data_IF_520591742210
#
_entry.id   IF_520591742210
#
_cell.length_a   1.000
_cell.length_b   1.000
_cell.length_c   1.000
_cell.angle_alpha   90.00
_cell.angle_beta   90.00
_cell.angle_gamma   90.00
#
_symmetry.space_group_name_H-M   'P 1'
#
loop_
_entity.id
_entity.type
_entity.pdbx_description
1 polymer ?
#
# COMPACT_ATOMS: atom_id res chain seq x y z
N UNK A 1 -35.91 -61.92 -5.69
CA UNK A 1 -34.82 -62.70 -5.97
C UNK A 1 -33.72 -62.01 -5.99
N UNK A 2 -33.05 -61.28 -5.53
CA UNK A 2 -31.61 -61.76 -4.83
C UNK A 2 -31.18 -61.99 -6.04
N UNK A 3 -29.82 -61.41 -6.35
CA UNK A 3 -28.64 -61.97 -6.54
C UNK A 3 -27.85 -60.33 -5.77
N UNK A 4 -26.96 -60.37 -5.06
CA UNK A 4 -25.94 -59.76 -4.52
C UNK A 4 -24.91 -59.61 -5.31
N UNK A 5 -23.72 -58.75 -6.05
CA UNK A 5 -22.22 -58.98 -5.65
C UNK A 5 -21.34 -57.31 -5.36
N UNK A 6 -21.04 -57.22 -4.35
CA UNK A 6 -20.02 -56.84 -3.72
C UNK A 6 -19.50 -55.48 -4.25
N UNK A 7 -19.38 -54.40 -3.63
CA UNK A 7 -18.45 -53.36 -3.77
C UNK A 7 -17.06 -53.45 -2.61
N UNK A 8 -16.11 -53.25 -2.94
CA UNK A 8 -15.03 -53.44 -2.65
C UNK A 8 -14.97 -51.84 -1.57
N UNK A 9 -14.69 -52.24 -0.01
CA UNK A 9 -14.18 -51.08 0.52
C UNK A 9 -12.97 -51.01 0.73
N UNK A 10 -11.79 -50.26 0.88
CA UNK A 10 -10.22 -49.92 1.11
C UNK A 10 -10.78 -49.07 2.52
N UNK A 11 -9.89 -49.43 3.06
CA UNK A 11 -9.83 -48.90 4.66
C UNK A 11 -9.20 -47.87 4.74
N UNK A 12 -9.12 -46.49 5.02
CA UNK A 12 -8.94 -45.39 5.62
C UNK A 12 -8.61 -45.77 7.41
N UNK A 13 -7.25 -45.51 7.93
CA UNK A 13 -7.18 -45.62 8.81
C UNK A 13 -7.02 -43.73 9.16
N UNK A 14 -7.53 -44.03 10.70
CA UNK A 14 -7.49 -42.73 11.58
C UNK A 14 -6.26 -42.08 11.60
N UNK A 15 -5.71 -40.75 11.94
CA UNK A 15 -5.47 -40.34 13.22
C UNK A 15 -5.72 -38.72 12.88
N UNK A 16 -6.93 -38.53 13.81
CA UNK A 16 -7.19 -37.27 14.26
C UNK A 16 -8.17 -37.31 15.41
N UNK A 17 -7.92 -38.58 16.28
CA UNK A 17 -8.23 -38.10 17.54
C UNK A 17 -7.05 -37.90 18.85
N UNK A 18 -5.87 -38.32 17.98
CA UNK A 18 -4.93 -38.24 19.14
C UNK A 18 -4.24 -36.61 19.30
N UNK A 19 -4.33 -35.50 18.58
CA UNK A 19 -4.12 -34.06 18.84
C UNK A 19 -5.08 -33.26 19.83
N UNK A 20 -6.64 -33.56 20.10
CA UNK A 20 -6.88 -33.04 20.89
C UNK A 20 -6.82 -32.96 22.21
N UNK A 21 -6.14 -34.73 22.91
CA UNK A 21 -5.94 -35.17 24.56
C UNK A 21 -4.34 -34.87 24.72
N UNK A 22 -3.23 -34.36 23.78
CA UNK A 22 -2.14 -33.65 24.26
C UNK A 22 -2.56 -31.87 24.03
N UNK A 23 -3.52 -31.49 23.74
CA UNK A 23 -3.86 -29.88 23.38
C UNK A 23 -4.30 -29.59 25.34
N UNK A 24 -5.13 -30.77 25.58
CA UNK A 24 -6.14 -30.46 26.52
C UNK A 24 -5.30 -30.69 28.29
N UNK A 25 -3.98 -31.73 27.88
CA UNK A 25 -3.08 -32.11 28.73
C UNK A 25 -1.95 -30.98 28.87
N UNK A 26 -1.75 -30.12 27.66
CA UNK A 26 -0.86 -29.12 27.85
C UNK A 26 -1.39 -27.76 28.62
N UNK A 27 -2.92 -27.31 28.14
CA UNK A 27 -3.48 -26.49 29.27
C UNK A 27 -3.42 -27.08 30.68
N UNK A 28 -3.90 -28.07 31.25
CA UNK A 28 -3.72 -28.56 32.69
C UNK A 28 -2.75 -28.15 33.23
N UNK A 29 -1.06 -28.27 33.17
CA UNK A 29 0.02 -28.57 33.42
C UNK A 29 0.24 -26.77 33.89
N UNK A 30 -0.39 -25.94 32.41
CA UNK A 30 0.16 -24.83 32.72
C UNK A 30 -1.09 -23.53 33.60
N UNK A 31 -1.90 -24.12 34.01
CA UNK A 31 -2.94 -23.78 35.12
C UNK A 31 -2.50 -24.34 36.41
N UNK A 32 -1.66 -25.30 36.55
CA UNK A 32 -1.21 -25.69 38.14
C UNK A 32 0.78 -24.93 37.81
N UNK A 33 1.22 -24.95 36.95
CA UNK A 33 2.08 -24.11 37.28
C UNK A 33 2.36 -22.76 37.76
N UNK A 34 1.22 -21.92 37.31
CA UNK A 34 0.74 -20.71 37.81
C UNK A 34 0.20 -20.48 38.86
N UNK A 35 0.19 -21.99 39.43
CA UNK A 35 -0.79 -21.60 40.87
C UNK A 35 0.67 -22.23 42.10
N UNK A 36 1.69 -22.45 41.60
CA UNK A 36 2.79 -22.21 42.66
C UNK A 36 3.76 -21.55 42.68
N UNK A 37 3.63 -20.33 41.78
CA UNK A 37 4.39 -19.19 41.78
C UNK A 37 3.85 -17.89 42.43
N UNK A 38 2.72 -17.82 42.94
CA UNK A 38 2.15 -17.48 43.98
C UNK A 38 2.14 -17.41 45.86
N UNK A 39 3.05 -18.17 45.95
CA UNK A 39 3.26 -18.52 47.40
C UNK A 39 5.37 -17.89 48.22
N UNK A 40 5.54 -16.66 47.69
CA UNK A 40 6.40 -16.28 48.34
C UNK A 40 6.33 -14.90 48.35
N UNK A 41 5.30 -13.78 49.19
CA UNK A 41 6.06 -13.06 50.05
C UNK A 41 4.81 -12.73 50.74
N UNK A 42 5.77 -12.75 52.46
CA UNK A 42 5.03 -12.85 53.50
C UNK A 42 3.88 -11.18 53.64
N UNK A 43 2.96 -11.21 54.41
CA UNK A 43 2.75 -10.54 55.24
C UNK A 43 2.65 -9.07 55.60
N UNK A 44 1.35 -8.21 54.95
CA UNK A 44 0.64 -8.08 56.12
C UNK A 44 -1.02 -7.01 55.86
N UNK A 45 -1.75 -7.49 56.21
CA UNK A 45 -3.08 -6.44 56.57
C UNK A 45 -4.26 -7.69 57.24
N UNK A 46 -4.61 -6.76 58.31
CA UNK A 46 -5.49 -6.52 59.48
C UNK A 46 -7.06 -7.64 58.48
N UNK A 47 -7.26 -8.48 59.54
CA UNK A 47 -8.74 -9.10 58.99
C UNK A 47 -10.04 -7.68 59.16
N UNK A 48 -10.89 -7.86 58.09
CA UNK A 48 -12.26 -7.35 58.44
C UNK A 48 -13.10 -8.91 57.59
N UNK A 49 -13.36 -8.95 58.87
CA UNK A 49 -14.94 -10.05 57.96
C UNK A 49 -16.02 -9.32 57.62
N UNK A 50 -16.52 -9.80 56.54
CA UNK A 50 -17.85 -9.33 55.51
C UNK A 50 -18.75 -10.59 54.97
N UNK A 51 -19.16 -11.30 55.77
CA UNK A 51 -20.23 -12.12 55.13
C UNK A 51 -20.82 -11.86 54.12
N UNK A 52 -20.77 -12.57 52.93
CA UNK A 52 -21.79 -12.48 51.47
C UNK A 52 -21.52 -13.50 50.69
N UNK A 53 -22.39 -14.07 50.40
CA UNK A 53 -22.59 -15.17 49.39
C UNK A 53 -21.62 -15.24 47.50
N UNK A 54 -21.02 -15.57 47.06
CA UNK A 54 -20.06 -15.01 45.86
C UNK A 54 -21.45 -14.65 44.89
N UNK A 55 -21.51 -13.67 44.48
CA UNK A 55 -22.05 -12.86 43.48
C UNK A 55 -21.37 -13.48 41.64
N UNK A 56 -22.55 -14.07 41.17
CA UNK A 56 -22.03 -14.55 39.97
C UNK A 56 -20.89 -13.65 39.29
N UNK A 57 -19.84 -14.53 38.33
CA UNK A 57 -18.83 -12.88 37.43
C UNK A 57 -19.59 -11.90 36.84
N UNK A 58 -21.10 -12.54 36.73
CA UNK A 58 -21.73 -11.51 35.29
C UNK A 58 -22.34 -10.09 35.83
N UNK A 59 -22.83 -10.57 37.74
CA UNK A 59 -23.19 -9.58 38.11
C UNK A 59 -22.06 -8.28 39.02
N UNK A 60 -20.92 -9.09 38.88
CA UNK A 60 -19.83 -8.06 39.33
C UNK A 60 -19.66 -7.29 37.98
N UNK A 61 -19.76 -7.82 36.69
CA UNK A 61 -19.15 -7.11 35.31
C UNK A 61 -20.41 -5.84 35.60
N UNK A 62 -21.83 -6.24 35.96
CA UNK A 62 -22.90 -5.05 35.52
C UNK A 62 -22.96 -3.87 36.46
N UNK A 63 -22.32 -4.25 38.08
CA UNK A 63 -21.86 -3.53 39.04
C UNK A 63 -21.44 -2.57 38.65
N UNK A 64 -20.17 -3.02 38.01
CA UNK A 64 -18.93 -2.20 37.67
C UNK A 64 -19.16 -1.50 35.93
N UNK A 65 -20.25 -1.90 35.28
CA UNK A 65 -20.76 -1.31 34.15
C UNK A 65 -21.33 -0.18 34.57
N UNK A 66 -22.69 -0.40 35.81
CA UNK A 66 -23.04 1.30 36.49
C UNK A 66 -22.57 1.97 37.27
N UNK A 67 -21.50 1.51 38.38
CA UNK A 67 -20.87 2.46 38.51
C UNK A 67 -19.82 3.32 37.89
N UNK A 68 -19.43 2.83 36.59
CA UNK A 68 -18.93 3.80 35.51
C UNK A 68 -19.87 4.22 34.88
N UNK A 69 -21.02 4.25 35.20
CA UNK A 69 -22.01 5.36 34.87
C UNK A 69 -22.61 6.86 35.67
N UNK A 70 -22.44 6.27 37.23
CA UNK A 70 -22.28 6.73 37.98
C UNK A 70 -21.69 7.61 38.56
N UNK A 71 -20.45 7.72 37.83
CA UNK A 71 -18.99 8.81 38.09
C UNK A 71 -19.21 9.78 37.50
N UNK A 72 -19.78 10.14 36.15
CA UNK A 72 -19.66 11.30 35.66
C UNK A 72 -20.92 11.93 35.95
N UNK A 73 -21.59 12.20 36.65
CA UNK A 73 -22.68 12.89 37.66
C UNK A 73 -21.98 13.46 39.09
N UNK A 74 -20.98 14.39 38.96
CA UNK A 74 -20.80 15.48 39.92
C UNK A 74 -20.68 16.65 39.06
N UNK A 75 -21.68 17.50 39.08
CA UNK A 75 -22.13 18.87 38.86
C UNK A 75 -20.52 19.74 38.76
N UNK A 76 -20.00 20.49 38.25
CA UNK A 76 -18.77 21.55 37.65
C UNK A 76 -19.64 22.32 36.17
N UNK A 77 -19.41 23.53 36.73
CA UNK A 77 -19.97 24.52 35.98
C UNK A 77 -19.90 24.57 34.09
N UNK A 78 -20.65 24.68 33.39
CA UNK A 78 -20.55 24.65 32.06
C UNK A 78 -19.61 25.57 31.06
N UNK A 79 -18.47 26.42 31.23
CA UNK A 79 -17.73 26.99 30.87
C UNK A 79 -16.29 27.16 30.81
N UNK A 80 -15.84 25.83 30.81
CA UNK A 80 -14.88 25.13 29.88
C UNK A 80 -14.41 24.08 29.38
N UNK A 81 -15.08 23.43 28.44
CA UNK A 81 -14.63 22.24 27.29
C UNK A 81 -13.91 22.91 26.53
N UNK A 82 -12.96 22.88 26.91
CA UNK A 82 -11.06 22.27 26.19
C UNK A 82 -11.59 22.56 24.51
N UNK A 83 -10.95 23.66 24.13
CA UNK A 83 -11.25 24.22 22.68
C UNK A 83 -9.46 23.87 22.18
N UNK A 84 -9.42 22.46 22.04
CA UNK A 84 -8.58 22.17 21.01
C UNK A 84 -8.01 20.36 20.59
N UNK A 85 -9.59 19.69 20.71
CA UNK A 85 -9.42 18.60 19.55
C UNK A 85 -9.80 18.99 17.94
N UNK A 86 -8.81 18.22 17.34
CA UNK A 86 -9.23 18.29 16.11
C UNK A 86 -9.80 17.98 15.62
N UNK A 87 -10.86 18.20 15.40
CA UNK A 87 -12.07 17.29 14.79
C UNK A 87 -12.10 16.34 13.76
N UNK A 88 -11.86 15.12 14.49
CA UNK A 88 -11.73 13.71 13.71
C UNK A 88 -13.69 13.41 13.36
N UNK A 89 -13.32 13.61 12.25
CA UNK A 89 -14.44 13.50 11.20
C UNK A 89 -15.16 11.98 10.55
N UNK A 90 -14.09 11.00 10.09
CA UNK A 90 -14.07 9.50 10.50
C UNK A 90 -13.29 8.89 11.31
N UNK A 91 -13.69 8.04 11.78
CA UNK A 91 -12.74 7.15 12.79
C UNK A 91 -12.12 6.44 11.91
N UNK A 92 -12.57 5.40 10.70
CA UNK A 92 -11.72 4.61 10.27
C UNK A 92 -12.11 5.15 8.92
N UNK A 93 -10.99 5.95 8.20
CA UNK A 93 -10.61 6.79 7.05
C UNK A 93 -10.21 5.48 5.65
N UNK A 94 -11.27 5.69 4.90
CA UNK A 94 -10.74 4.90 3.59
C UNK A 94 -9.94 5.73 2.69
N UNK A 95 -8.62 5.26 2.24
CA UNK A 95 -7.87 5.68 1.17
C UNK A 95 -8.02 5.02 -0.13
N UNK A 96 -8.07 6.16 -1.07
CA UNK A 96 -7.40 5.40 -2.52
C UNK A 96 -6.49 5.40 -2.60
N UNK A 97 -5.85 4.53 -2.93
CA UNK A 97 -4.03 4.46 -3.76
C UNK A 97 -4.72 4.30 -5.46
N UNK A 98 -4.04 4.91 -6.11
CA UNK A 98 -4.23 5.13 -7.66
C UNK A 98 -3.41 3.73 -8.42
N UNK A 99 -3.87 3.24 -9.03
CA UNK A 99 -3.27 1.89 -9.82
C UNK A 99 -1.94 2.75 -10.60
N UNK A 100 -1.19 1.79 -11.40
CA UNK A 100 -0.04 2.26 -12.20
C UNK A 100 -0.30 1.22 -13.29
N UNK A 101 0.28 0.88 -14.42
CA UNK A 101 0.09 0.10 -15.86
C UNK A 101 1.37 -0.23 -15.42
N UNK A 102 1.50 -2.00 -15.23
CA UNK A 102 2.30 -2.75 -15.41
C UNK A 102 3.02 -2.90 -16.81
N UNK A 103 4.24 -2.75 -16.58
CA UNK A 103 4.59 -1.70 -18.15
C UNK A 103 5.39 -3.27 -18.39
N UNK A 104 6.07 -3.93 -17.69
CA UNK A 104 6.94 -5.29 -17.57
C UNK A 104 5.77 -6.68 -17.66
N UNK A 105 4.27 -6.30 -17.88
CA UNK A 105 3.43 -7.13 -17.47
C UNK A 105 3.51 -8.65 -17.75
N UNK A 106 4.61 -9.01 -18.88
CA UNK A 106 4.58 -10.58 -19.74
C UNK A 106 5.23 -11.17 -18.47
N UNK A 107 6.43 -10.32 -17.42
CA UNK A 107 6.69 -10.99 -16.11
C UNK A 107 6.01 -11.78 -15.49
N UNK A 108 5.03 -11.44 -15.63
CA UNK A 108 3.69 -12.07 -14.06
C UNK A 108 2.52 -12.25 -14.69
N UNK A 109 2.02 -12.20 -15.64
CA UNK A 109 0.94 -12.37 -16.53
C UNK A 109 0.65 -12.71 -18.17
N UNK A 110 0.09 -13.26 -18.59
CA UNK A 110 -0.36 -12.99 -19.85
C UNK A 110 -1.09 -12.07 -21.01
N UNK A 111 -2.00 -11.22 -19.81
CA UNK A 111 -2.34 -9.97 -20.34
C UNK A 111 -1.97 -8.66 -19.60
N UNK A 112 -2.25 -7.82 -20.33
CA UNK A 112 -2.16 -7.00 -19.43
C UNK A 112 -3.12 -6.06 -18.19
N UNK A 113 -2.20 -5.65 -17.26
CA UNK A 113 -2.56 -5.22 -16.06
C UNK A 113 -2.47 -4.17 -15.54
N UNK A 114 -2.80 -3.59 -14.18
CA UNK A 114 -3.15 -2.35 -13.39
C UNK A 114 -2.21 -3.27 -12.18
N UNK A 115 -1.62 -2.45 -11.51
CA UNK A 115 -0.56 -2.65 -10.53
C UNK A 115 -0.66 -1.98 -8.92
N UNK A 116 -0.91 -2.57 -8.28
CA UNK A 116 -0.46 -1.25 -6.85
C UNK A 116 0.58 -2.12 -5.83
N UNK A 117 1.94 -1.54 -5.38
CA UNK A 117 2.75 -2.34 -4.88
C UNK A 117 2.28 -2.57 -3.20
N UNK A 118 2.45 -3.83 -2.41
CA UNK A 118 1.64 -4.22 -1.08
C UNK A 118 2.31 -3.55 -0.40
N UNK A 119 3.66 -3.02 -0.46
CA UNK A 119 4.19 -1.81 0.48
C UNK A 119 3.34 -0.96 0.80
N UNK A 120 2.66 -0.24 -0.46
CA UNK A 120 2.06 1.45 0.11
C UNK A 120 -0.07 0.80 1.08
N UNK A 121 0.05 -0.51 0.58
CA UNK A 121 -1.45 -1.18 1.28
C UNK A 121 -0.67 -1.07 2.62
N UNK A 122 0.00 -1.94 3.09
CA UNK A 122 0.65 -2.22 4.41
C UNK A 122 1.06 -1.24 5.29
N UNK A 123 1.40 -0.18 4.56
CA UNK A 123 1.86 1.57 5.05
C UNK A 123 0.73 2.21 5.68
N UNK A 124 -0.27 2.00 4.73
CA UNK A 124 -1.66 2.73 4.97
C UNK A 124 -2.21 1.97 6.32
N UNK A 125 -2.35 0.95 5.94
CA UNK A 125 -3.37 -0.29 7.18
C UNK A 125 -2.05 -0.29 8.12
N UNK A 126 -0.75 -0.10 8.15
CA UNK A 126 -0.39 0.03 9.70
C UNK A 126 -0.85 1.27 10.56
N UNK A 127 -1.40 2.31 10.11
CA UNK A 127 -1.94 3.75 10.49
C UNK A 127 -3.57 3.44 10.69
N UNK A 128 -3.89 2.26 10.47
CA UNK A 128 -5.61 2.35 11.07
C UNK A 128 -6.61 3.20 10.11
N UNK A 129 -5.74 2.82 8.44
CA UNK A 129 -7.11 3.30 7.79
C UNK A 129 -7.28 2.15 6.73
N UNK A 130 -8.35 1.87 6.17
CA UNK A 130 -8.62 1.28 5.04
C UNK A 130 -8.33 1.42 3.63
N UNK A 131 -7.77 0.77 2.83
CA UNK A 131 -7.57 0.46 0.94
C UNK A 131 -8.70 0.66 0.35
N UNK A 132 -8.34 1.55 -0.52
CA UNK A 132 -9.32 1.03 -1.91
C UNK A 132 -8.37 1.11 -3.05
N UNK A 133 -8.36 0.12 -3.88
CA UNK A 133 -7.83 0.51 -5.21
C UNK A 133 -8.58 1.23 -6.39
N UNK A 134 -7.81 2.66 -6.84
CA UNK A 134 -8.39 3.46 -7.84
C UNK A 134 -8.04 3.05 -9.17
N UNK A 135 -8.54 2.37 -9.85
CA UNK A 135 -8.35 1.66 -11.13
C UNK A 135 -8.22 2.81 -12.49
N UNK A 136 -7.18 2.76 -12.94
CA UNK A 136 -6.68 3.68 -14.13
C UNK A 136 -8.11 3.11 -15.56
N UNK A 137 -8.22 3.89 -16.25
CA UNK A 137 -9.33 4.05 -17.52
C UNK A 137 -10.27 3.65 -17.44
N UNK A 138 -10.40 4.39 -16.35
CA UNK A 138 -12.48 4.61 -16.03
C UNK A 138 -12.98 5.78 -16.42
N UNK A 139 -14.36 5.50 -16.64
CA UNK A 139 -15.18 7.23 -16.99
C UNK A 139 -14.98 8.13 -15.51
N UNK A 140 -16.07 9.11 -15.99
CA UNK A 140 -16.01 10.37 -15.03
C UNK A 140 -16.84 9.69 -13.95
N UNK A 141 -18.15 9.36 -14.05
CA UNK A 141 -18.44 8.57 -13.20
C UNK A 141 -18.13 7.29 -11.83
N UNK A 142 -16.68 6.99 -12.68
CA UNK A 142 -16.40 5.76 -11.79
C UNK A 142 -15.62 6.97 -10.77
N UNK A 143 -15.15 8.06 -11.45
CA UNK A 143 -13.61 8.86 -10.65
C UNK A 143 -14.56 9.66 -9.31
N UNK A 144 -16.08 9.79 -10.01
CA UNK A 144 -16.61 10.90 -8.98
C UNK A 144 -17.24 10.26 -7.77
N UNK A 145 -17.39 8.86 -8.32
CA UNK A 145 -18.06 7.55 -6.94
C UNK A 145 -16.74 7.37 -6.08
N UNK A 146 -15.46 7.27 -6.50
CA UNK A 146 -14.40 6.81 -5.80
C UNK A 146 -14.07 7.66 -4.92
N UNK A 147 -13.88 8.83 -5.40
CA UNK A 147 -13.59 10.16 -4.76
C UNK A 147 -14.79 10.62 -3.59
N UNK A 148 -16.25 10.09 -3.92
CA UNK A 148 -17.63 10.67 -3.16
C UNK A 148 -16.93 9.39 -2.04
N UNK A 149 -16.14 8.48 -1.86
CA UNK A 149 -16.60 6.81 -1.16
C UNK A 149 -14.85 7.03 -0.62
N UNK A 150 -13.81 7.83 -0.61
CA UNK A 150 -13.06 7.72 -0.14
C UNK A 150 -12.69 8.96 0.50
N UNK A 151 -11.58 9.03 1.49
CA UNK A 151 -11.63 10.49 2.71
C UNK A 151 -9.99 10.98 2.30
N UNK A 152 -9.51 10.08 1.68
CA UNK A 152 -8.01 10.93 0.82
C UNK A 152 -7.37 9.58 -0.03
N UNK A 153 -6.56 10.71 -1.13
CA UNK A 153 -6.15 9.53 -2.30
C UNK A 153 -4.48 9.81 -1.90
N UNK A 154 -3.76 8.85 -1.78
CA UNK A 154 -2.44 8.23 -2.41
C UNK A 154 -2.03 7.86 -3.85
N UNK A 155 -1.05 8.84 -4.49
CA UNK A 155 -0.71 8.89 -5.52
C UNK A 155 0.80 8.05 -5.27
N UNK A 156 1.11 6.95 -5.32
CA UNK A 156 2.21 5.86 -5.37
C UNK A 156 3.17 6.42 -6.43
N UNK A 157 4.79 5.83 -5.64
CA UNK A 157 6.07 5.76 -6.90
C UNK A 157 5.86 4.85 -7.91
N UNK A 158 6.45 4.95 -8.63
CA UNK A 158 6.77 3.69 -9.82
C UNK A 158 7.20 4.80 -11.53
N UNK A 159 6.67 4.31 -12.82
CA UNK A 159 7.73 4.56 -13.42
C UNK A 159 6.91 4.96 -14.73
N UNK A 160 5.24 5.08 -14.92
CA UNK A 160 4.32 5.87 -15.84
C UNK A 160 4.25 6.70 -16.03
N UNK A 161 4.19 7.17 -17.18
CA UNK A 161 4.78 8.53 -17.80
C UNK A 161 3.82 9.80 -17.65
N UNK A 162 4.64 10.74 -16.62
CA UNK A 162 4.34 11.75 -17.02
C UNK A 162 3.91 13.13 -17.34
N UNK A 163 3.35 13.17 -18.65
CA UNK A 163 3.36 13.90 -20.00
C UNK A 163 2.33 14.95 -19.57
N UNK A 164 1.96 15.87 -19.37
CA UNK A 164 0.77 16.84 -19.37
C UNK A 164 0.30 17.01 -20.67
N UNK A 165 0.97 17.03 -21.97
CA UNK A 165 0.16 17.12 -22.96
C UNK A 165 -0.18 15.87 -23.61
N UNK A 166 -0.11 14.68 -22.79
CA UNK A 166 -0.68 13.07 -23.15
C UNK A 166 -1.90 12.40 -22.31
N UNK A 167 -2.67 12.16 -23.06
CA UNK A 167 -3.63 11.58 -22.03
C UNK A 167 -3.16 9.91 -22.10
N UNK A 168 -2.60 10.24 -21.11
CA UNK A 168 -2.17 8.23 -20.78
C UNK A 168 -2.97 8.33 -19.52
N UNK A 169 -3.32 6.96 -19.36
CA UNK A 169 -4.33 5.94 -18.55
C UNK A 169 -4.33 7.10 -16.56
N UNK A 170 -2.86 7.14 -16.53
CA UNK A 170 -2.70 7.40 -14.92
C UNK A 170 -2.77 8.94 -15.29
N UNK A 171 -2.16 10.14 -15.98
CA UNK A 171 -2.62 11.30 -16.32
C UNK A 171 -4.02 11.79 -16.52
N UNK A 172 -5.00 11.17 -17.21
CA UNK A 172 -6.67 10.70 -17.50
C UNK A 172 -6.83 10.98 -16.19
N UNK A 173 -6.38 9.68 -14.98
CA UNK A 173 -7.36 9.17 -13.97
C UNK A 173 -7.07 10.40 -12.79
N UNK A 174 -5.61 10.71 -12.73
CA UNK A 174 -5.18 11.81 -12.31
C UNK A 174 -5.60 12.88 -11.90
N UNK A 175 -5.46 13.79 -13.42
CA UNK A 175 -6.35 15.09 -13.63
C UNK A 175 -7.65 14.91 -13.40
N UNK A 176 -8.55 14.17 -13.32
CA UNK A 176 -9.62 14.00 -12.73
C UNK A 176 -9.94 13.88 -11.17
N UNK A 177 -9.12 13.31 -10.27
CA UNK A 177 -9.13 12.88 -9.21
C UNK A 177 -8.64 14.33 -8.59
N UNK A 178 -7.59 15.02 -9.09
CA UNK A 178 -7.15 16.05 -8.36
C UNK A 178 -7.84 17.38 -8.37
N UNK A 179 -8.38 17.25 -9.68
CA UNK A 179 -9.75 18.48 -9.78
C UNK A 179 -10.52 18.17 -8.77
N UNK A 180 -11.18 16.78 -8.61
CA UNK A 180 -12.35 16.97 -7.89
C UNK A 180 -12.09 17.21 -6.57
N UNK A 181 -10.69 16.89 -5.90
CA UNK A 181 -10.05 17.33 -4.39
C UNK A 181 -9.79 18.46 -4.50
N UNK A 182 -9.33 18.95 -5.32
CA UNK A 182 -8.91 20.73 -5.19
C UNK A 182 -9.85 21.54 -5.19
N UNK A 183 -11.05 20.87 -6.21
CA UNK A 183 -12.80 22.18 -6.40
C UNK A 183 -13.02 21.51 -4.82
N UNK A 184 -13.03 20.25 -4.55
CA UNK A 184 -14.03 20.64 -2.56
C UNK A 184 -13.14 20.77 -1.79
N UNK A 185 -11.29 21.19 -1.72
CA UNK A 185 -11.05 21.71 -0.87
C UNK A 185 -11.52 23.15 -1.08
N UNK A 186 -11.44 23.96 -2.47
CA UNK A 186 -12.12 25.47 -2.25
C UNK A 186 -13.19 25.51 -1.87
N UNK A 187 -14.21 24.82 -1.87
CA UNK A 187 -15.45 25.00 -1.12
C UNK A 187 -15.58 24.42 0.14
N UNK A 188 -14.34 24.27 1.06
CA UNK A 188 -14.62 23.93 2.64
C UNK A 188 -14.43 22.58 2.84
N UNK A 189 -14.38 21.50 1.73
CA UNK A 189 -14.79 20.37 1.97
C UNK A 189 -13.61 19.32 1.58
N UNK A 190 -12.54 18.65 3.03
CA UNK A 190 -11.80 18.75 3.14
C UNK A 190 -11.34 17.66 2.38
N UNK A 191 -9.86 17.48 1.60
CA UNK A 191 -9.61 16.11 1.12
C UNK A 191 -8.54 16.13 0.53
N UNK A 192 -7.57 15.42 1.69
CA UNK A 192 -5.73 15.26 1.40
C UNK A 192 -5.60 14.43 0.16
N UNK A 193 -4.28 14.52 0.14
CA UNK A 193 -3.70 14.14 -1.54
C UNK A 193 -2.05 13.62 -0.81
N UNK A 194 -1.45 12.49 -0.69
CA UNK A 194 -0.32 12.02 -0.64
C UNK A 194 0.52 11.56 -2.05
N UNK A 195 1.38 12.41 -2.00
CA UNK A 195 2.63 11.65 -3.47
C UNK A 195 3.75 11.60 -2.88
N UNK A 196 3.96 9.99 -3.14
CA UNK A 196 5.67 9.52 -2.85
C UNK A 196 6.17 9.27 -4.48
N UNK A 197 7.53 9.93 -4.21
CA UNK A 197 8.56 9.76 -5.58
C UNK A 197 7.79 9.98 -6.71
N UNK A 198 7.28 9.37 -7.82
CA UNK A 198 6.55 9.77 -8.77
C UNK A 198 5.10 10.50 -8.68
N UNK A 199 4.71 9.99 -7.32
CA UNK A 199 3.29 11.02 -6.76
C UNK A 199 3.33 12.11 -6.36
N UNK A 200 5.02 12.70 -6.31
CA UNK A 200 5.26 13.88 -5.70
C UNK A 200 5.61 14.67 -6.97
N UNK A 201 6.03 13.85 -8.33
CA UNK A 201 6.60 14.81 -9.24
C UNK A 201 5.12 14.99 -10.03
N UNK A 202 4.03 13.94 -10.18
CA UNK A 202 3.07 14.05 -10.43
C UNK A 202 2.08 15.19 -9.77
N UNK A 203 1.97 15.55 -8.71
CA UNK A 203 1.20 16.62 -7.84
C UNK A 203 2.21 17.87 -8.26
N UNK A 204 3.20 17.91 -9.05
CA UNK A 204 3.58 19.38 -9.37
C UNK A 204 3.26 19.14 -10.72
N UNK A 205 3.52 18.52 -11.52
CA UNK A 205 2.77 18.61 -13.03
C UNK A 205 1.39 18.78 -12.85
N UNK A 206 0.77 18.19 -12.32
CA UNK A 206 -1.10 18.69 -12.50
C UNK A 206 -1.34 19.91 -11.73
N UNK A 207 -0.69 20.83 -10.84
CA UNK A 207 -0.53 21.81 -9.73
C UNK A 207 -0.12 22.80 -11.41
N UNK A 208 0.76 22.60 -12.06
CA UNK A 208 1.28 23.76 -13.14
C UNK A 208 0.45 23.49 -14.81
N UNK A 209 0.28 22.45 -15.20
CA UNK A 209 0.01 21.37 -16.14
C UNK A 209 1.17 21.42 -17.08
N UNK A 210 2.66 21.49 -16.41
CA UNK A 210 3.61 21.49 -17.70
C UNK A 210 4.87 20.75 -17.24
N UNK A 211 5.80 20.03 -17.52
CA UNK A 211 6.55 19.57 -17.63
C UNK A 211 7.89 20.15 -16.62
N UNK A 212 7.60 20.01 -14.81
CA UNK A 212 8.55 20.98 -14.02
C UNK A 212 10.00 19.80 -13.69
N UNK A 213 10.23 18.39 -13.77
CA UNK A 213 10.44 17.80 -14.08
C UNK A 213 12.19 17.83 -14.60
N UNK A 214 13.06 17.86 -13.40
CA UNK A 214 14.44 17.93 -13.98
C UNK A 214 15.56 16.91 -13.60
N UNK A 215 16.34 16.44 -14.13
CA UNK A 215 17.44 14.93 -14.57
C UNK A 215 18.19 15.34 -13.26
N UNK A 216 17.99 13.78 -12.24
CA UNK A 216 19.02 14.13 -11.08
C UNK A 216 19.30 12.37 -11.07
N UNK A 217 20.00 11.82 -10.11
CA UNK A 217 20.31 10.57 -10.44
C UNK A 217 20.79 9.94 -8.52
N UNK A 218 19.44 9.81 -7.91
CA UNK A 218 19.49 9.25 -6.66
C UNK A 218 18.63 7.73 -6.81
N UNK A 219 19.19 6.59 -6.79
CA UNK A 219 18.99 5.55 -7.48
C UNK A 219 19.82 4.50 -6.26
N UNK A 220 18.86 3.45 -5.57
CA UNK A 220 18.83 2.84 -4.44
C UNK A 220 20.07 3.48 -3.49
N UNK A 221 19.98 4.73 -3.10
CA UNK A 221 20.23 5.74 -1.67
C UNK A 221 19.61 6.11 -0.56
N UNK A 222 20.33 5.33 0.41
CA UNK A 222 19.67 5.87 1.33
C UNK A 222 20.25 7.22 1.99
N UNK A 223 19.52 8.51 2.10
CA UNK A 223 19.75 9.99 2.02
C UNK A 223 19.00 10.72 3.35
N UNK A 224 20.18 11.32 3.88
CA UNK A 224 19.56 12.43 4.95
C UNK A 224 18.78 13.67 4.20
N UNK A 225 18.55 14.64 5.00
CA UNK A 225 17.48 15.79 4.11
C UNK A 225 18.15 16.76 4.85
N UNK A 226 17.94 18.19 4.49
CA UNK A 226 18.34 19.33 5.10
C UNK A 226 17.15 19.10 5.29
N UNK A 227 16.31 20.19 6.17
CA UNK A 227 15.23 21.25 6.63
C UNK A 227 15.49 22.44 6.56
N UNK A 228 14.67 23.50 5.53
CA UNK A 228 14.51 24.39 5.87
C UNK A 228 13.55 25.37 6.82
N UNK A 229 12.43 24.32 7.04
CA UNK A 229 11.40 25.02 8.15
C UNK A 229 10.61 23.44 8.49
N UNK A 230 9.75 24.08 9.02
CA UNK A 230 8.47 23.12 9.90
C UNK A 230 6.99 23.28 8.90
N UNK A 231 7.00 22.76 8.15
CA UNK A 231 5.17 22.84 7.81
C UNK A 231 4.19 22.41 8.28
N UNK A 232 3.33 21.71 7.88
CA UNK A 232 1.88 20.97 8.82
C UNK A 232 2.28 19.29 8.85
N UNK A 233 3.11 19.14 7.87
CA UNK A 233 3.25 17.99 8.44
C UNK A 233 4.63 17.47 9.96
N UNK A 234 4.94 18.31 9.78
CA UNK A 234 6.18 18.79 11.27
C UNK A 234 5.60 19.43 12.33
N UNK A 235 4.58 20.55 12.77
CA UNK A 235 4.41 20.95 13.47
C UNK A 235 4.28 20.08 14.59
N UNK A 236 4.73 21.00 15.62
CA UNK A 236 4.65 20.75 16.93
C UNK A 236 3.61 19.85 17.58
N UNK A 237 2.35 20.23 17.00
CA UNK A 237 1.42 19.46 17.59
C UNK A 237 0.41 18.67 17.07
N UNK A 238 1.18 17.77 16.33
CA UNK A 238 0.98 16.52 15.55
C UNK A 238 0.54 15.51 16.01
N UNK A 239 0.82 15.04 17.28
CA UNK A 239 0.67 14.23 18.40
C UNK A 239 0.36 14.99 19.61
N UNK A 240 0.43 16.56 19.93
CA UNK A 240 0.28 16.99 21.07
C UNK A 240 -1.09 16.83 22.34
N UNK A 241 -2.04 16.15 20.98
CA UNK A 241 -2.94 15.54 21.60
C UNK A 241 -2.98 14.63 22.24
N UNK A 242 -2.09 13.55 22.91
CA UNK A 242 -0.98 12.26 23.39
C UNK A 242 -1.13 13.28 24.53
N UNK A 243 -1.70 13.51 25.87
CA UNK A 243 -0.60 13.79 26.91
C UNK A 243 0.53 13.20 27.74
N UNK A 244 0.43 11.73 27.36
CA UNK A 244 1.32 10.77 27.53
C UNK A 244 2.95 11.43 26.41
N UNK A 245 2.89 11.42 25.72
CA UNK A 245 3.88 12.10 24.42
C UNK A 245 4.31 13.21 24.32
N UNK A 246 4.27 13.59 25.96
CA UNK A 246 4.92 15.14 26.15
C UNK A 246 6.11 15.96 25.54
N UNK A 247 6.40 15.77 24.67
CA UNK A 247 7.44 15.51 24.00
C UNK A 247 7.30 16.01 22.45
N UNK A 248 7.96 17.01 21.98
CA UNK A 248 8.37 17.39 20.64
C UNK A 248 8.33 16.21 19.57
N UNK A 249 7.34 15.10 19.47
CA UNK A 249 7.64 13.78 18.78
C UNK A 249 8.29 14.55 17.53
N UNK A 250 7.35 15.15 16.67
CA UNK A 250 7.77 15.69 15.28
C UNK A 250 9.46 16.27 15.06
N UNK A 251 9.76 17.18 15.84
CA UNK A 251 10.96 17.92 16.45
C UNK A 251 11.91 16.36 16.46
N UNK A 252 11.76 15.25 17.04
CA UNK A 252 12.74 14.03 17.17
C UNK A 252 12.59 13.40 15.94
N UNK A 253 11.85 13.54 15.30
CA UNK A 253 11.77 12.72 13.48
C UNK A 253 12.61 14.09 12.33
N UNK A 254 12.62 15.14 12.93
CA UNK A 254 13.03 16.13 12.02
C UNK A 254 14.99 15.83 12.20
N UNK A 255 15.17 15.43 13.73
CA UNK A 255 16.75 15.40 13.86
C UNK A 255 16.93 13.97 13.30
N UNK A 256 16.30 12.50 13.46
CA UNK A 256 16.60 11.81 12.74
C UNK A 256 16.74 11.66 11.37
N UNK A 257 16.05 12.32 10.97
CA UNK A 257 16.30 12.61 9.22
C UNK A 257 17.33 13.62 8.59
N UNK A 258 17.46 14.46 9.63
CA UNK A 258 18.63 15.55 9.07
C UNK A 258 20.05 14.40 9.64
N UNK A 259 20.28 13.55 10.84
CA UNK A 259 21.48 13.27 11.03
C UNK A 259 21.90 12.04 10.80
N UNK A 260 20.85 10.97 9.89
CA UNK A 260 20.80 9.77 9.05
C UNK A 260 20.54 9.43 8.18
N UNK A 261 20.76 8.81 7.70
CA UNK A 261 20.79 8.54 6.00
C UNK A 261 19.28 7.37 6.36
N UNK A 262 18.19 7.92 6.61
CA UNK A 262 17.02 7.03 6.68
C UNK A 262 15.77 7.10 5.29
N UNK A 263 15.89 7.66 4.50
CA UNK A 263 15.03 7.55 3.23
C UNK A 263 15.76 7.07 2.42
N UNK A 264 14.66 5.84 1.75
CA UNK A 264 15.40 5.35 0.53
C UNK A 264 14.89 6.35 -0.84
N UNK A 265 15.62 6.71 -1.57
CA UNK A 265 15.63 6.89 -2.58
C UNK A 265 15.87 6.22 -3.94
N UNK A 266 15.06 6.00 -5.10
CA UNK A 266 14.83 5.67 -6.22
C UNK A 266 14.22 6.31 -7.53
N UNK A 267 14.38 7.25 -7.73
CA UNK A 267 14.32 7.84 -8.56
C UNK A 267 15.67 8.83 -9.81
N UNK A 268 15.65 9.17 -10.92
CA UNK A 268 15.99 9.92 -12.04
C UNK A 268 15.43 11.17 -12.47
N UNK A 269 14.32 11.56 -11.37
CA UNK A 269 13.64 12.71 -12.08
C UNK A 269 13.70 13.70 -10.98
N UNK A 270 13.51 14.71 -10.52
CA UNK A 270 13.07 15.04 -9.33
C UNK A 270 13.01 16.87 -9.36
N UNK A 271 12.14 17.58 -8.74
CA UNK A 271 11.67 18.79 -8.57
C UNK A 271 12.54 19.89 -7.99
N UNK A 272 13.04 20.79 -8.43
CA UNK A 272 13.53 21.88 -7.68
C UNK A 272 13.03 23.36 -7.65
N UNK A 273 13.40 24.31 -6.61
CA UNK A 273 13.22 25.39 -6.71
C UNK A 273 13.03 26.17 -8.06
N UNK A 274 13.87 26.16 -9.02
CA UNK A 274 13.72 26.57 -10.16
C UNK A 274 12.66 26.25 -10.82
N UNK A 275 12.24 24.79 -10.83
CA UNK A 275 11.04 23.91 -11.99
C UNK A 275 10.32 24.53 -11.49
N UNK A 276 9.73 24.14 -10.08
CA UNK A 276 8.76 24.85 -9.23
C UNK A 276 8.72 26.77 -9.67
N UNK A 277 9.44 27.67 -9.67
CA UNK A 277 9.45 29.05 -9.70
C UNK A 277 9.17 29.20 -11.55
N UNK A 278 9.52 28.29 -12.63
CA UNK A 278 9.33 28.58 -13.68
C UNK A 278 7.85 28.01 -14.18
N UNK A 279 7.16 27.21 -13.41
CA UNK A 279 5.68 26.74 -13.42
C UNK A 279 4.80 27.46 -12.45
N UNK A 280 5.40 28.40 -11.95
CA UNK A 280 4.29 29.83 -11.21
C UNK A 280 3.95 28.75 -9.65
N UNK A 281 4.65 27.47 -9.29
CA UNK A 281 4.32 27.30 -7.97
C UNK A 281 5.34 27.33 -6.87
N UNK A 282 5.62 28.76 -7.23
CA UNK A 282 6.10 28.70 -5.73
C UNK A 282 5.32 29.57 -4.51
N UNK A 283 4.20 30.18 -4.63
CA UNK A 283 3.26 29.75 -4.23
C UNK A 283 2.19 29.09 -3.86
N UNK A 284 2.11 28.15 -4.44
CA UNK A 284 1.33 26.96 -4.89
C UNK A 284 2.01 26.26 -3.09
N UNK A 285 3.03 25.51 -3.30
CA UNK A 285 4.21 24.53 -2.90
C UNK A 285 4.67 25.31 -2.11
N UNK A 286 5.27 24.52 -0.93
CA UNK A 286 6.21 25.19 0.09
C UNK A 286 7.10 24.13 0.38
N UNK A 287 8.30 24.27 -0.46
CA UNK A 287 9.05 23.34 0.12
C UNK A 287 9.83 23.28 1.50
N UNK A 288 9.98 21.95 2.77
CA UNK A 288 9.76 21.41 3.63
C UNK A 288 11.51 21.43 3.75
N UNK A 289 12.21 20.41 2.86
CA UNK A 289 13.35 19.65 2.88
C UNK A 289 13.89 19.41 1.34
N UNK A 290 15.24 19.30 1.78
CA UNK A 290 15.95 18.64 0.42
C UNK A 290 17.11 17.67 0.89
N UNK A 291 17.27 17.18 -0.08
CA UNK A 291 18.03 15.73 -0.14
C UNK A 291 19.24 16.61 -1.88
N UNK A 292 20.70 16.19 -1.64
CA UNK A 292 21.48 15.87 -2.83
C UNK A 292 21.87 14.53 -3.37
N UNK A 293 21.79 14.66 -4.49
CA UNK A 293 21.60 12.98 -5.27
C UNK A 293 23.38 13.26 -5.45
N UNK A 294 23.74 12.35 -6.01
CA UNK A 294 25.23 11.02 -5.87
C UNK A 294 26.21 12.57 -6.72
N UNK A 295 25.69 13.49 -7.58
CA UNK A 295 26.57 14.54 -8.11
C UNK A 295 26.27 15.88 -7.30
N UNK A 296 25.86 15.50 -6.32
CA UNK A 296 25.35 16.82 -5.47
C UNK A 296 24.45 17.86 -5.82
N UNK A 297 23.32 17.38 -7.06
CA UNK A 297 22.15 18.47 -7.47
C UNK A 297 21.25 18.15 -6.28
N UNK A 298 21.10 19.63 -5.30
CA UNK A 298 19.84 19.63 -4.83
C UNK A 298 18.76 19.77 -5.18
N UNK A 299 18.02 18.62 -4.55
CA UNK A 299 16.63 18.54 -5.26
C UNK A 299 15.37 19.00 -3.89
N UNK A 300 14.07 18.95 -4.12
CA UNK A 300 13.24 19.06 -2.67
C UNK A 300 13.06 17.72 -3.14
N UNK A 301 12.88 17.05 -1.15
CA UNK A 301 12.39 16.06 -0.89
C UNK A 301 11.55 15.89 -0.16
N UNK A 302 11.12 16.76 0.31
CA UNK A 302 9.22 17.29 1.06
C UNK A 302 9.30 18.63 0.58
N UNK A 303 7.94 18.75 -0.02
CA UNK A 303 6.78 19.74 -0.07
C UNK A 303 5.64 19.54 0.52
N UNK A 304 5.11 20.41 0.70
CA UNK A 304 3.54 20.56 1.18
C UNK A 304 2.84 22.01 0.35
N UNK A 305 1.61 21.94 0.05
CA UNK A 305 0.53 22.56 -0.28
C UNK A 305 0.05 24.09 0.53
N UNK A 306 0.25 25.04 0.40
CA UNK A 306 0.10 26.36 1.28
C UNK A 306 -1.33 26.02 1.83
N UNK A 307 -2.04 26.13 0.59
CA UNK A 307 -3.72 26.45 1.26
C UNK A 307 -4.19 24.73 1.07
N UNK A 308 -3.77 23.59 0.54
CA UNK A 308 -4.47 22.69 -0.06
C UNK A 308 -4.14 21.57 1.30
N UNK A 309 -4.25 20.64 1.91
CA UNK A 309 -3.97 19.36 2.29
C UNK A 309 -3.37 18.23 1.39
N UNK A 310 -2.27 18.77 0.21
CA UNK A 310 -1.57 17.82 -0.66
C UNK A 310 -0.02 18.33 0.25
N UNK A 311 0.54 16.77 -0.21
CA UNK A 311 1.44 16.41 0.58
C UNK A 311 2.40 16.05 -0.25
N UNK A 312 3.69 16.13 -0.63
CA UNK A 312 4.81 15.45 -1.33
C UNK A 312 6.20 14.68 -0.45
N UNK A 313 6.34 13.65 -1.12
CA UNK A 313 7.90 12.93 -0.31
C UNK A 313 8.22 12.76 -1.61
N UNK A 314 9.99 12.77 -2.13
CA UNK A 314 10.52 12.02 -3.04
C UNK A 314 11.11 10.67 -2.82
N UNK A 315 11.32 10.63 -2.00
CA UNK A 315 11.76 9.06 -0.90
C UNK A 315 10.24 8.08 -0.62
N UNK A 316 10.84 7.53 -0.80
CA UNK A 316 9.96 6.19 -0.44
C UNK A 316 9.64 5.64 1.11
N UNK A 317 8.35 6.25 2.01
CA UNK A 317 8.63 5.91 3.70
C UNK A 317 7.68 4.68 3.58
N UNK A 318 7.28 3.95 2.42
CA UNK A 318 6.78 2.30 2.17
C UNK A 318 7.82 1.31 2.40
N UNK A 319 9.15 1.57 1.97
CA UNK A 319 10.08 0.50 1.67
C UNK A 319 10.53 0.15 3.18
N UNK A 320 10.83 1.07 3.97
CA UNK A 320 11.53 0.59 5.30
C UNK A 320 11.09 -0.12 5.61
N UNK A 321 10.03 -0.85 6.34
CA UNK A 321 8.95 -1.93 7.00
C UNK A 321 8.81 -3.49 6.43
N UNK A 322 8.62 -2.79 5.21
CA UNK A 322 7.60 -3.69 4.34
C UNK A 322 8.40 -4.20 2.28
N UNK A 323 9.68 -3.69 2.22
CA UNK A 323 10.42 -4.16 0.94
C UNK A 323 11.92 -4.57 1.32
N UNK A 324 12.02 -5.81 1.43
CA UNK A 324 13.45 -6.56 1.95
C UNK A 324 14.53 -6.39 0.94
N UNK A 325 16.26 -6.24 1.60
CA UNK A 325 17.23 -6.17 1.01
C UNK A 325 17.43 -7.57 0.54
N UNK A 326 16.98 -8.55 -0.70
CA UNK A 326 17.11 -9.70 -1.12
C UNK A 326 17.56 -10.06 -2.41
N UNK A 327 17.44 -8.10 -3.12
CA UNK A 327 17.55 -8.63 -4.41
C UNK A 327 18.61 -8.01 -5.04
N UNK A 328 18.54 -7.88 -6.10
CA UNK A 328 20.14 -7.86 -6.74
C UNK A 328 19.98 -5.98 -7.53
N UNK A 329 19.14 -5.27 -6.98
CA UNK A 329 18.93 -3.65 -7.36
C UNK A 329 19.22 -2.66 -6.27
N UNK A 330 18.31 -3.51 -5.30
CA UNK A 330 17.86 -2.53 -3.90
C UNK A 330 18.59 -3.37 -2.43
N UNK A 331 20.07 -2.95 -2.44
CA UNK A 331 20.63 -2.98 -1.81
C UNK A 331 20.66 -2.12 -0.34
N UNK A 332 20.47 -0.63 -0.44
CA UNK A 332 20.49 0.69 0.61
C UNK A 332 19.25 0.89 0.84
N UNK A 333 18.22 -0.29 1.39
CA UNK A 333 16.60 0.40 1.52
C UNK A 333 17.14 0.38 3.41
N UNK A 334 16.81 1.03 4.00
CA UNK A 334 17.58 1.36 5.42
C UNK A 334 16.33 0.61 6.38
N UNK A 335 16.61 -0.58 7.07
CA UNK A 335 15.64 -1.15 8.50
C UNK A 335 16.23 -1.10 9.63
N UNK A 336 16.94 0.25 9.72
CA UNK A 336 16.63 0.16 11.05
C UNK A 336 15.34 0.61 12.09
N UNK A 337 15.50 0.57 13.08
CA UNK A 337 14.43 1.38 14.11
C UNK A 337 14.29 2.81 13.42
N UNK A 338 14.75 3.43 13.43
CA UNK A 338 14.86 4.75 13.06
C UNK A 338 13.88 4.90 11.74
N UNK A 339 14.82 4.13 10.45
CA UNK A 339 13.79 4.15 9.38
C UNK A 339 12.23 3.89 9.81
N UNK A 340 12.18 2.43 10.28
CA UNK A 340 10.97 2.53 10.80
C UNK A 340 10.15 3.37 11.43
N UNK A 341 10.66 3.96 12.39
CA UNK A 341 9.93 5.03 13.11
C UNK A 341 9.62 6.06 12.08
N UNK A 342 10.31 6.62 11.07
CA UNK A 342 10.24 7.44 10.19
C UNK A 342 8.63 7.10 9.44
N UNK A 343 9.13 6.13 8.46
CA UNK A 343 8.00 5.70 8.10
C UNK A 343 6.67 5.71 8.69
N UNK A 344 6.44 5.38 9.36
CA UNK A 344 4.91 5.58 10.79
C UNK A 344 4.93 6.78 10.64
N UNK A 345 5.74 7.74 10.68
CA UNK A 345 5.34 9.10 11.45
C UNK A 345 4.69 9.28 10.25
N UNK A 346 5.25 8.99 9.11
CA UNK A 346 4.33 9.86 7.70
C UNK A 346 3.02 9.20 7.83
N UNK A 347 3.23 7.48 7.52
CA UNK A 347 1.50 7.11 7.39
C UNK A 347 0.58 7.61 8.75
N UNK A 348 1.29 7.97 9.52
CA UNK A 348 0.21 8.33 10.63
C UNK A 348 -0.54 9.71 10.15
N UNK A 349 0.56 10.56 9.84
CA UNK A 349 -0.04 12.07 9.39
C UNK A 349 -0.52 11.95 8.32
N UNK A 350 -0.73 11.22 7.66
CA UNK A 350 -1.22 11.20 6.25
C UNK A 350 -2.50 10.37 6.60
N UNK A 351 -3.09 9.27 7.39
CA UNK A 351 -4.13 9.16 7.79
C UNK A 351 -4.70 10.09 8.46
N UNK A 352 -3.65 10.83 9.40
CA UNK A 352 -4.72 11.84 10.55
C UNK A 352 -5.47 12.92 10.25
N UNK A 353 -4.36 13.28 8.40
CA UNK A 353 -5.59 14.10 7.74
C UNK A 353 -6.86 13.66 6.99
N UNK A 354 -6.71 12.32 5.95
CA UNK A 354 -7.95 11.72 6.03
C UNK A 354 -8.94 11.60 6.90
N UNK A 355 -9.17 11.25 8.01
CA UNK A 355 -9.97 11.35 9.45
C UNK A 355 -10.28 12.70 9.48
N UNK A 356 -9.92 14.19 9.05
CA UNK A 356 -10.63 15.24 8.90
C UNK A 356 -11.41 15.54 7.70
N UNK A 357 -11.62 14.73 6.91
CA UNK A 357 -12.99 14.28 5.67
C UNK A 357 -13.70 13.81 6.20
N UNK A 358 -15.26 14.25 5.90
CA UNK A 358 -16.89 13.82 6.48
C UNK A 358 -17.22 12.37 5.06
N UNK A 359 -16.62 12.84 4.47
CA UNK A 359 -17.48 11.50 3.24
C UNK A 359 -17.73 10.36 3.98
N UNK A 360 -19.23 9.90 3.83
CA UNK A 360 -19.45 8.15 4.32
C UNK A 360 -19.71 7.55 3.84
N UNK A 361 -18.89 6.67 3.81
CA UNK A 361 -18.39 5.34 2.92
C UNK A 361 -19.68 4.27 3.10
N UNK A 362 -20.54 4.10 2.16
CA UNK A 362 -21.46 3.00 1.78
C UNK A 362 -20.45 2.04 1.64
N UNK A 363 -21.01 1.05 2.68
CA UNK A 363 -20.02 -0.43 2.68
C UNK A 363 -20.78 -1.37 1.94
N UNK A 364 -21.91 -1.34 1.13
CA UNK A 364 -22.81 -1.82 0.66
C UNK A 364 -22.38 -1.98 -0.24
N UNK A 365 -21.74 -0.89 -1.26
CA UNK A 365 -21.46 -0.59 -2.24
C UNK A 365 -19.52 -0.93 -2.43
N UNK A 366 -18.68 -0.53 -1.38
CA UNK A 366 -17.38 -0.54 -0.94
C UNK A 366 -16.98 -1.44 -0.61
N UNK A 367 -17.69 -2.77 0.15
CA UNK A 367 -16.68 -3.54 0.84
C UNK A 367 -16.46 -4.64 -0.62
N UNK A 368 -16.66 -4.70 -1.73
CA UNK A 368 -16.35 -5.47 -2.81
C UNK A 368 -15.16 -4.92 -3.22
N UNK A 369 -14.81 -3.77 -3.47
CA UNK A 369 -13.94 -3.25 -3.50
C UNK A 369 -12.72 -2.92 -2.96
N UNK A 370 -12.85 -2.88 -1.73
CA UNK A 370 -11.88 -2.71 -0.68
C UNK A 370 -10.46 -3.82 -1.01
N UNK A 371 -9.25 -3.37 -0.94
CA UNK A 371 -7.99 -4.28 -1.35
C UNK A 371 -7.92 -5.56 -0.90
N UNK A 372 -9.04 -6.06 0.18
CA UNK A 372 -9.15 -7.37 1.18
C UNK A 372 -9.94 -8.04 0.08
N UNK A 373 -10.84 -7.63 -0.88
CA UNK A 373 -11.32 -8.60 -2.14
C UNK A 373 -10.34 -9.10 -3.52
N UNK A 374 -8.60 -8.45 -2.82
CA UNK A 374 -8.26 -8.99 -4.30
C UNK A 374 -6.46 -9.97 -3.36
N UNK A 375 -6.37 -10.58 -3.83
CA UNK A 375 -4.80 -11.61 -3.60
C UNK A 375 -4.10 -10.93 -4.24
N UNK A 376 -2.86 -10.73 -3.28
CA UNK A 376 -1.64 -10.11 -3.41
C UNK A 376 -0.28 -11.18 -3.85
N UNK A 377 0.08 -11.28 -5.35
CA UNK A 377 1.06 -12.09 -5.53
C UNK A 377 2.05 -11.54 -5.51
N UNK A 378 3.30 -12.72 -5.16
CA UNK A 378 4.20 -12.78 -4.58
C UNK A 378 5.57 -12.82 -5.43
N UNK A 379 5.68 -11.45 -6.00
CA UNK A 379 6.71 -10.62 -7.26
C UNK A 379 7.64 -10.72 -6.96
N UNK A 380 8.78 -11.17 -5.69
CA UNK A 380 10.30 -11.27 -5.76
C UNK A 380 10.38 -12.41 -6.40
N UNK A 381 9.72 -13.44 -6.63
CA UNK A 381 10.37 -14.60 -6.97
C UNK A 381 10.68 -14.36 -8.34
N UNK A 382 10.33 -13.69 -8.91
CA UNK A 382 9.75 -13.48 -10.16
C UNK A 382 10.89 -12.12 -10.75
N UNK A 383 11.88 -11.91 -9.81
CA UNK A 383 13.20 -10.83 -9.64
C UNK A 383 12.49 -9.23 -9.75
N UNK A 384 10.83 -9.40 -9.21
CA UNK A 384 10.49 -7.90 -9.31
C UNK A 384 11.23 -6.66 -7.31
N UNK A 385 11.06 -5.54 -7.89
CA UNK A 385 11.62 -4.96 -7.31
C UNK A 385 10.57 -5.06 -5.69
N UNK A 386 9.50 -4.88 -6.11
CA UNK A 386 8.60 -5.61 -5.17
C UNK A 386 8.66 -6.88 -4.34
N UNK A 387 8.55 -6.63 -3.18
CA UNK A 387 7.93 -8.26 -2.45
C UNK A 387 6.34 -9.14 -3.03
N UNK A 388 5.56 -8.32 -3.04
CA UNK A 388 4.62 -8.17 -3.47
C UNK A 388 3.70 -7.15 -4.41
N UNK A 389 2.99 -7.75 -5.26
CA UNK A 389 2.12 -6.91 -6.20
C UNK A 389 0.67 -7.18 -5.75
N UNK A 390 -0.68 -5.81 -5.95
CA UNK A 390 -2.19 -6.06 -6.01
C UNK A 390 -1.83 -6.05 -7.36
N UNK A 391 -2.67 -6.97 -8.52
CA UNK A 391 -2.89 -7.05 -10.06
C UNK A 391 -4.10 -7.08 -10.16
N UNK A 392 -4.53 -6.12 -10.91
CA UNK A 392 -5.67 -5.66 -11.49
C UNK A 392 -5.89 -5.49 -13.11
N UNK A 393 -7.18 -6.53 -13.41
CA UNK A 393 -7.03 -6.55 -15.11
C UNK A 393 -7.21 -5.31 -15.84
N UNK A 394 -6.50 -4.82 -16.18
CA UNK A 394 -6.64 -3.41 -17.40
C UNK A 394 -7.58 -3.68 -18.49
N UNK A 395 -9.18 -2.74 -18.21
CA UNK A 395 -9.92 -3.04 -19.58
C UNK A 395 -9.77 -2.84 -20.51
N UNK A 396 -10.77 -3.58 -21.59
CA UNK A 396 -10.96 -3.78 -22.75
C UNK A 396 -11.63 -2.96 -23.15
N UNK A 397 -10.75 -1.61 -23.89
CA UNK A 397 -11.43 -0.56 -24.27
C UNK A 397 -10.77 0.53 -24.52
N UNK A 398 -9.22 0.69 -24.33
CA UNK A 398 -8.59 1.45 -24.70
C UNK A 398 -7.75 0.93 -26.17
N UNK A 399 -7.99 1.82 -27.19
CA UNK A 399 -7.02 2.45 -28.12
C UNK A 399 -6.02 2.97 -28.32
N UNK A 400 -5.04 2.96 -27.29
CA UNK A 400 -3.43 3.63 -27.68
C UNK A 400 -2.58 2.73 -26.88
N UNK A 401 -1.65 3.30 -27.52
CA UNK A 401 -0.19 2.55 -27.32
C UNK A 401 0.20 2.48 -25.88
N UNK A 402 0.48 0.88 -25.25
CA UNK A 402 1.73 1.03 -24.38
C UNK A 402 2.49 1.72 -24.93
N UNK A 403 3.42 2.23 -24.46
CA UNK A 403 4.64 2.87 -25.10
C UNK A 403 5.43 2.00 -24.57
N UNK A 404 5.74 0.87 -25.32
CA UNK A 404 6.77 -0.19 -24.59
C UNK A 404 8.04 0.66 -24.38
N UNK A 405 8.45 -0.12 -23.63
CA UNK A 405 10.01 0.17 -22.69
C UNK A 405 11.18 0.44 -23.20
N UNK A 406 11.53 1.35 -23.29
CA UNK A 406 12.86 1.64 -24.29
C UNK A 406 13.42 1.53 -22.86
N UNK A 407 14.23 0.20 -22.76
CA UNK A 407 15.25 -0.34 -21.62
C UNK A 407 16.57 1.00 -21.26
N UNK A 408 16.09 1.44 -20.22
CA UNK A 408 17.48 2.12 -20.34
C UNK A 408 18.97 1.36 -20.38
N UNK A 409 20.19 1.69 -20.59
CA UNK A 409 20.98 0.94 -21.12
C UNK A 409 21.74 -0.09 -19.33
N UNK A 410 20.87 -0.15 -18.44
CA UNK A 410 21.55 -0.73 -17.39
C UNK A 410 20.21 -2.01 -17.07
N UNK A 411 19.08 -2.03 -17.69
CA UNK A 411 18.56 -3.06 -18.22
C UNK A 411 18.73 -4.24 -18.95
N UNK A 412 20.16 -5.00 -18.58
CA UNK A 412 20.06 -6.48 -19.06
C UNK A 412 19.14 -7.25 -18.21
N UNK A 413 18.18 -7.73 -18.94
CA UNK A 413 17.32 -9.06 -18.43
C UNK A 413 18.35 -10.25 -19.05
N UNK A 414 19.01 -11.45 -18.16
CA UNK A 414 19.84 -12.68 -18.71
C UNK A 414 18.40 -12.94 -19.65
N UNK A 415 19.02 -13.39 -20.76
CA UNK A 415 18.26 -14.34 -22.02
C UNK A 415 18.08 -15.35 -21.61
N UNK A 416 18.24 -16.46 -20.10
CA UNK A 416 17.68 -17.53 -20.04
C UNK A 416 16.89 -17.70 -18.67
N UNK A 417 15.72 -17.07 -18.99
CA UNK A 417 14.25 -16.89 -18.05
C UNK A 417 13.51 -17.05 -19.13
N UNK A 418 13.39 -17.31 -20.78
CA UNK A 418 11.84 -17.19 -21.47
C UNK A 418 12.12 -18.39 -21.65
N UNK A 419 12.89 -19.59 -21.36
CA UNK A 419 12.80 -20.96 -22.02
C UNK A 419 12.66 -21.93 -20.91
N UNK A 420 13.06 -21.47 -19.68
CA UNK A 420 12.25 -22.59 -18.51
C UNK A 420 11.43 -22.85 -18.01
N UNK A 421 10.65 -21.19 -17.54
CA UNK A 421 9.05 -21.39 -17.02
C UNK A 421 7.66 -21.56 -18.45
N UNK A 422 8.36 -21.50 -19.62
CA UNK A 422 7.16 -22.21 -20.83
C UNK A 422 6.82 -23.62 -20.60
N UNK A 423 8.02 -24.31 -20.55
CA UNK A 423 7.74 -25.55 -19.83
C UNK A 423 6.81 -26.01 -18.90
N UNK A 424 7.18 -25.17 -17.78
CA UNK A 424 6.53 -25.65 -16.67
C UNK A 424 4.96 -25.61 -16.74
N UNK A 425 4.77 -24.52 -17.28
CA UNK A 425 3.21 -23.88 -17.85
C UNK A 425 2.31 -24.73 -18.85
N UNK A 426 3.48 -25.54 -19.30
CA UNK A 426 2.99 -25.90 -20.63
C UNK A 426 2.66 -27.64 -20.04
N UNK A 427 3.29 -27.79 -19.21
CA UNK A 427 3.21 -29.73 -18.99
C UNK A 427 2.02 -29.55 -18.00
N UNK A 428 1.73 -27.80 -16.65
CA UNK A 428 0.83 -28.51 -16.18
C UNK A 428 -1.09 -28.55 -16.81
N UNK A 429 -1.07 -27.67 -18.01
CA UNK A 429 -2.43 -27.55 -18.77
C UNK A 429 -1.94 -28.60 -19.46
N UNK A 430 -1.38 -30.02 -19.67
CA UNK A 430 -1.72 -31.60 -20.52
C UNK A 430 -1.99 -32.20 -19.49
N UNK A 431 -1.74 -32.29 -17.68
CA UNK A 431 -2.03 -32.60 -16.79
C UNK A 431 -4.15 -32.72 -16.39
N UNK A 432 -4.36 -31.74 -17.26
CA UNK A 432 -5.93 -31.65 -16.65
C UNK A 432 -6.66 -31.86 -17.62
N UNK A 433 -6.30 -32.33 -19.10
CA UNK A 433 -7.13 -32.75 -20.34
C UNK A 433 -6.89 -34.15 -20.69
N UNK A 434 -6.49 -34.93 -20.01
CA UNK A 434 -6.40 -36.10 -19.70
C UNK A 434 -7.67 -36.72 -19.71
N UNK A 435 -8.79 -37.24 -19.97
CA UNK A 435 -9.50 -37.89 -19.51
C UNK A 435 -10.71 -37.70 -20.58
N UNK A 436 -10.98 -38.69 -22.13
CA UNK A 436 -11.74 -39.26 -22.45
C UNK A 436 -11.62 -39.72 -23.81
N UNK A 437 -12.22 -40.68 -24.53
CA UNK A 437 -12.52 -41.80 -25.64
C UNK A 437 -11.74 -41.47 -26.84
N UNK A 438 -11.12 -42.82 -27.27
CA UNK A 438 -10.81 -43.55 -28.01
C UNK A 438 -11.73 -43.34 -29.07
N UNK A 439 -11.67 -43.03 -29.98
CA UNK A 439 -12.40 -43.26 -31.28
C UNK A 439 -11.56 -43.34 -32.65
N UNK A 440 -11.53 -44.86 -33.24
CA UNK A 440 -10.64 -45.00 -34.37
C UNK A 440 -11.32 -45.23 -35.55
N UNK A 441 -10.55 -44.58 -36.48
CA UNK A 441 -10.96 -44.74 -38.28
C UNK A 441 -9.61 -44.35 -39.30
N UNK A 442 -9.35 -45.51 -39.43
CA UNK A 442 -8.39 -45.42 -40.48
C UNK A 442 -8.85 -45.36 -41.89
N UNK A 443 -7.78 -44.85 -42.71
CA UNK A 443 -7.85 -44.30 -44.46
C UNK A 443 -7.02 -43.87 -44.26
N UNK A 444 -6.85 -44.74 -45.45
CA UNK A 444 -5.46 -44.17 -46.43
C UNK A 444 -5.99 -43.29 -47.54
N UNK A 445 -4.83 -42.20 -48.46
CA UNK A 445 -4.74 -42.73 -49.78
C UNK A 445 -3.72 -41.68 -50.49
N UNK A 446 -2.51 -41.43 -51.10
CA UNK A 446 -1.95 -41.21 -52.32
C UNK A 446 -2.60 -39.96 -53.09
N UNK A 447 -1.77 -39.26 -53.46
CA UNK A 447 -0.64 -39.50 -54.79
C UNK A 447 -0.35 -37.74 -55.24
N UNK A 448 0.97 -37.57 -55.42
CA UNK A 448 0.90 -37.39 -56.99
C UNK A 448 1.59 -35.94 -57.41
N UNK A 449 2.42 -35.03 -57.59
CA UNK A 449 2.56 -34.34 -58.69
C UNK A 449 2.53 -32.90 -58.91
N UNK A 450 3.14 -32.19 -59.30
CA UNK A 450 4.72 -32.12 -60.08
C UNK A 450 5.07 -30.00 -60.55
N UNK A 451 6.28 -29.73 -60.33
CA UNK A 451 6.81 -29.01 -61.07
C UNK A 451 6.20 -27.00 -61.51
N UNK A 452 7.12 -27.04 -60.92
CA UNK A 452 7.94 -25.35 -61.61
C UNK A 452 9.06 -24.54 -61.40
N UNK A 453 9.96 -24.85 -61.34
CA UNK A 453 11.52 -23.58 -61.00
C UNK A 453 11.21 -22.82 -61.93
N UNK A 454 11.80 -21.23 -61.88
CA UNK A 454 12.33 -20.26 -62.24
C UNK A 454 13.32 -19.69 -61.16
N UNK A 455 14.76 -19.24 -61.42
CA UNK A 455 15.61 -18.51 -60.90
C UNK A 455 16.03 -17.23 -61.26
N UNK A 456 16.61 -16.83 -60.73
CA UNK A 456 17.63 -15.25 -61.21
C UNK A 456 16.68 -13.81 -60.55
N UNK A 457 17.68 -13.19 -59.73
CA UNK A 457 18.84 -12.87 -59.53
C UNK A 457 19.44 -11.34 -59.01
N UNK A 458 20.48 -10.36 -58.78
CA UNK A 458 20.52 -10.76 -58.04
C UNK A 458 20.98 -8.86 -56.49
N UNK A 459 21.56 -9.01 -55.43
CA UNK A 459 21.83 -7.90 -54.91
C UNK A 459 22.86 -6.46 -55.50
N UNK A 460 22.69 -5.40 -54.65
CA UNK A 460 24.05 -4.55 -54.42
C UNK A 460 24.22 -4.68 -52.78
#
# INVERSE_FOLDING_TARGET
>A
MSVVTKQKRSKLSKPFRWWCWLYISLLIVALVASSVISSSVGDNIQQVKSTDKPKSVQEAIVDRINRMHETTTTTTSPAQQDKSLTLVRTQVPVIGILTQVLRDYKRFTDTHHLHIAASYVKWIESSGAQVVPILLNQNDQYYTQMFKQTNGLLLPGGDNLLDPKKDTPMMVAAKKLYKLALDANRRGDYYPIWGTCLGLELLSVLSSNMNVLERCSAIDEALPMEFVQRGKMFAPTSYSNIPQLNQDYSGVIVELLTKANLTYNYHMKCVTDDGLKRAGLSDFYRPLAYSSDKNNNKFITIFEAIEYPFYGVQFHPEKPPFEFVTKSKQHHIPHTRESIAVSRYFADFFVQQAQLNGHLIDRSLMDKHLIYATQPMYTALLHDMYEQRYLFPFGNGSTEEFVEHVPHDDEEVPEDVTNTMRDEHLNNNKKQHGSELHVHVSGQSDSQRDFYQVEKGPAA
#
